data_IF_787802177954
#
_entry.id   IF_787802177954
#
_cell.length_a   1.000
_cell.length_b   1.000
_cell.length_c   1.000
_cell.angle_alpha   90.00
_cell.angle_beta   90.00
_cell.angle_gamma   90.00
#
_symmetry.space_group_name_H-M   'P 1'
#
loop_
_entity.id
_entity.type
_entity.pdbx_description
1 polymer ?
#
# COMPACT_ATOMS: atom_id res chain seq x y z
N UNK A 1 -4.56 -94.14 -39.38
CA UNK A 1 -4.88 -93.53 -40.47
C UNK A 1 -6.37 -92.43 -39.94
N UNK A 2 -6.26 -91.58 -39.54
CA UNK A 2 -7.55 -90.78 -38.89
C UNK A 2 -7.37 -89.58 -38.53
N UNK A 3 -8.23 -88.48 -38.76
CA UNK A 3 -7.36 -87.14 -38.25
C UNK A 3 -8.55 -87.21 -36.86
N UNK A 4 -8.36 -86.56 -36.10
CA UNK A 4 -8.77 -85.46 -34.89
C UNK A 4 -9.00 -84.12 -34.80
N UNK A 5 -9.72 -83.31 -35.18
CA UNK A 5 -9.56 -81.71 -35.22
C UNK A 5 -9.20 -81.63 -33.69
N UNK A 6 -8.41 -80.50 -32.96
CA UNK A 6 -8.76 -79.09 -32.24
C UNK A 6 -9.56 -78.31 -32.67
N UNK A 7 -10.75 -78.30 -31.60
CA UNK A 7 -11.34 -76.95 -31.77
C UNK A 7 -10.59 -75.88 -30.52
N UNK A 8 -10.95 -74.85 -31.45
CA UNK A 8 -10.57 -73.21 -30.72
C UNK A 8 -11.39 -72.63 -29.79
N UNK A 9 -11.47 -72.43 -29.17
CA UNK A 9 -12.83 -71.79 -28.08
C UNK A 9 -11.73 -70.27 -28.20
N UNK A 10 -12.65 -69.80 -28.89
CA UNK A 10 -11.86 -67.87 -28.53
C UNK A 10 -12.76 -67.20 -27.02
N UNK A 11 -11.58 -66.83 -26.60
CA UNK A 11 -12.42 -65.96 -24.78
C UNK A 11 -12.15 -64.76 -25.43
N UNK A 12 -13.45 -64.09 -25.57
CA UNK A 12 -13.32 -62.34 -25.57
C UNK A 12 -13.60 -62.01 -23.97
N UNK A 13 -12.29 -61.40 -24.34
CA UNK A 13 -11.90 -60.83 -22.75
C UNK A 13 -12.43 -59.42 -22.78
N UNK A 14 -13.72 -59.04 -22.07
CA UNK A 14 -14.44 -57.68 -22.60
C UNK A 14 -13.67 -56.85 -21.38
N UNK A 15 -12.53 -55.83 -21.61
CA UNK A 15 -12.16 -54.61 -20.92
C UNK A 15 -13.49 -53.91 -20.46
N UNK A 16 -13.97 -53.69 -18.74
CA UNK A 16 -14.65 -52.97 -18.15
C UNK A 16 -13.65 -51.69 -17.71
N UNK A 17 -13.49 -50.76 -18.72
CA UNK A 17 -12.72 -49.27 -18.37
C UNK A 17 -13.52 -48.85 -16.85
N UNK A 18 -13.31 -49.14 -15.82
CA UNK A 18 -14.26 -48.51 -14.42
C UNK A 18 -13.85 -46.78 -14.79
N UNK A 19 -14.52 -45.83 -15.14
CA UNK A 19 -14.41 -44.31 -14.98
C UNK A 19 -14.28 -44.17 -13.51
N UNK A 20 -12.65 -44.27 -12.79
CA UNK A 20 -12.98 -43.15 -11.65
C UNK A 20 -13.22 -42.14 -11.73
N UNK A 21 -14.45 -41.81 -11.13
CA UNK A 21 -14.50 -40.38 -10.86
C UNK A 21 -13.81 -39.95 -9.72
N UNK A 22 -12.87 -39.24 -9.80
CA UNK A 22 -12.18 -38.24 -8.81
C UNK A 22 -13.24 -37.46 -7.99
N UNK A 23 -13.30 -37.87 -6.95
CA UNK A 23 -14.42 -37.01 -5.86
C UNK A 23 -13.36 -35.82 -6.12
N UNK A 24 -14.57 -34.78 -6.16
CA UNK A 24 -13.65 -33.11 -6.15
C UNK A 24 -12.93 -33.16 -4.81
N UNK A 25 -12.13 -32.77 -4.48
CA UNK A 25 -10.94 -32.33 -3.52
C UNK A 25 -11.46 -31.24 -2.62
N UNK A 26 -12.24 -31.62 -1.76
CA UNK A 26 -13.05 -30.78 -1.03
C UNK A 26 -11.87 -29.47 -0.31
N UNK A 27 -12.81 -28.16 -0.64
CA UNK A 27 -11.52 -27.28 0.38
C UNK A 27 -11.60 -27.58 1.35
N UNK A 28 -10.55 -27.44 2.20
CA UNK A 28 -10.28 -27.79 3.83
C UNK A 28 -9.58 -26.46 4.22
N UNK A 29 -10.53 -25.05 4.42
CA UNK A 29 -10.43 -24.23 5.64
C UNK A 29 -10.60 -24.88 6.92
N UNK A 30 -8.85 -24.16 7.65
CA UNK A 30 -9.18 -24.07 9.05
C UNK A 30 -9.42 -22.76 9.66
N UNK A 31 -9.99 -22.82 10.72
CA UNK A 31 -10.97 -21.37 11.01
C UNK A 31 -10.94 -21.45 12.16
N UNK A 32 -10.10 -20.32 12.88
CA UNK A 32 -9.63 -20.15 14.59
C UNK A 32 -10.46 -18.44 15.22
N UNK A 33 -11.31 -18.25 15.23
CA UNK A 33 -12.04 -17.12 15.98
C UNK A 33 -11.77 -16.66 17.25
N UNK A 34 -11.28 -15.62 17.86
CA UNK A 34 -11.23 -15.00 18.98
C UNK A 34 -11.91 -13.62 18.91
N UNK A 35 -12.22 -13.50 20.27
CA UNK A 35 -13.68 -12.31 20.87
C UNK A 35 -15.09 -12.88 20.20
N UNK A 36 -15.89 -11.76 20.03
CA UNK A 36 -17.02 -12.22 19.73
C UNK A 36 -17.53 -13.12 18.50
N UNK A 37 -18.80 -13.80 19.11
CA UNK A 37 -18.99 -14.70 17.97
C UNK A 37 -20.02 -14.24 17.47
N UNK A 38 -20.59 -12.49 17.83
CA UNK A 38 -21.74 -11.99 17.05
C UNK A 38 -21.10 -11.28 15.95
N UNK A 39 -21.42 -11.24 14.80
CA UNK A 39 -20.65 -10.14 13.37
C UNK A 39 -21.08 -8.47 13.97
N UNK A 40 -20.75 -7.74 13.71
CA UNK A 40 -20.87 -5.82 13.77
C UNK A 40 -21.39 -6.31 12.76
N UNK A 41 -22.42 -4.95 12.33
CA UNK A 41 -22.92 -4.66 10.80
C UNK A 41 -23.39 -3.01 11.13
N UNK A 42 -23.27 -2.51 10.33
CA UNK A 42 -23.51 -0.73 10.22
C UNK A 42 -23.70 -0.61 9.09
N UNK A 43 -24.92 0.61 9.08
CA UNK A 43 -25.17 1.01 7.56
C UNK A 43 -24.47 1.88 6.77
N UNK A 44 -22.75 2.27 7.87
CA UNK A 44 -22.18 2.87 6.64
C UNK A 44 -20.32 2.22 7.38
N UNK A 45 -19.23 2.34 6.71
CA UNK A 45 -18.18 2.73 7.69
C UNK A 45 -17.54 4.37 6.77
N UNK A 46 -16.46 4.48 7.74
CA UNK A 46 -15.98 5.47 7.43
C UNK A 46 -14.57 5.26 6.42
N UNK A 47 -13.92 4.69 6.10
CA UNK A 47 -13.08 3.89 5.37
C UNK A 47 -13.31 4.28 4.01
N UNK A 48 -12.18 3.44 2.76
CA UNK A 48 -11.25 2.62 3.16
C UNK A 48 -9.89 2.76 4.29
N UNK A 49 -9.40 2.09 4.31
CA UNK A 49 -7.48 1.80 4.82
C UNK A 49 -7.64 0.48 4.53
N UNK A 50 -6.06 0.97 4.61
CA UNK A 50 -4.93 0.19 3.85
C UNK A 50 -4.03 -0.06 5.10
N UNK A 51 -2.74 -1.15 4.90
CA UNK A 51 -1.77 -1.52 6.17
C UNK A 51 -0.83 -2.23 5.39
N UNK A 52 0.42 -1.78 5.07
CA UNK A 52 1.29 -3.02 4.10
C UNK A 52 2.38 -2.68 5.21
N UNK A 53 2.77 -3.90 5.53
CA UNK A 53 3.76 -4.14 6.89
C UNK A 53 4.82 -4.72 6.64
N UNK A 54 5.88 -4.45 6.40
CA UNK A 54 7.84 -4.67 5.61
C UNK A 54 8.02 -6.11 6.31
N UNK A 55 7.54 -6.42 7.39
CA UNK A 55 7.35 -7.93 8.22
C UNK A 55 6.12 -8.31 7.63
N UNK A 56 6.57 -9.82 8.75
CA UNK A 56 5.14 -10.84 8.77
C UNK A 56 4.59 -9.80 9.73
N UNK A 57 4.99 -10.08 11.26
CA UNK A 57 4.22 -9.66 12.24
C UNK A 57 2.99 -8.26 12.17
N UNK A 58 2.38 -8.38 12.36
CA UNK A 58 1.45 -7.06 12.69
C UNK A 58 2.11 -5.83 13.16
N UNK A 59 2.37 -4.65 13.10
CA UNK A 59 2.59 -3.19 13.46
C UNK A 59 0.96 -2.85 14.11
N UNK A 60 1.15 -2.90 15.23
CA UNK A 60 0.40 -2.58 16.60
C UNK A 60 -0.25 -1.01 16.24
N UNK A 61 0.66 -0.24 15.19
CA UNK A 61 0.32 1.01 15.16
C UNK A 61 -0.12 1.67 13.88
N UNK A 62 -0.36 0.98 13.03
CA UNK A 62 -0.94 1.15 11.66
C UNK A 62 -2.14 0.50 11.34
N UNK A 63 -2.54 -0.66 12.57
CA UNK A 63 -3.73 -1.76 12.63
C UNK A 63 -4.52 -0.94 13.40
N UNK A 64 -4.09 0.08 14.20
CA UNK A 64 -4.76 0.93 15.47
C UNK A 64 -5.34 2.33 13.84
N UNK A 65 -4.64 2.49 13.50
CA UNK A 65 -5.23 3.77 12.37
C UNK A 65 -5.80 3.33 11.45
N UNK A 66 -6.06 2.13 11.05
CA UNK A 66 -6.86 1.57 10.10
C UNK A 66 -8.19 1.15 10.26
N UNK A 67 -8.17 0.57 11.88
CA UNK A 67 -9.70 0.42 12.65
C UNK A 67 -10.05 1.82 12.91
N UNK A 68 -9.39 2.86 13.60
CA UNK A 68 -9.80 4.22 14.00
C UNK A 68 -10.81 4.73 12.73
N UNK A 69 -9.87 4.38 11.77
CA UNK A 69 -10.03 4.68 10.26
C UNK A 69 -11.80 4.25 9.56
N UNK A 70 -11.42 3.09 10.01
CA UNK A 70 -12.93 2.14 9.63
C UNK A 70 -14.60 2.92 10.50
N UNK A 71 -13.96 2.58 11.81
CA UNK A 71 -15.11 3.28 12.58
C UNK A 71 -15.08 4.30 12.60
N UNK A 72 -14.78 5.06 11.97
CA UNK A 72 -14.95 6.62 12.34
C UNK A 72 -15.13 7.29 13.65
N UNK A 73 -14.44 6.80 14.50
CA UNK A 73 -15.18 7.31 16.39
C UNK A 73 -15.77 6.54 17.21
N UNK A 74 -16.77 5.39 16.09
CA UNK A 74 -17.42 5.04 17.01
C UNK A 74 -17.31 3.18 16.47
N UNK A 75 -18.17 2.63 17.79
CA UNK A 75 -18.77 0.47 17.43
C UNK A 75 -17.30 0.31 17.34
N UNK A 76 -17.15 -1.05 17.27
CA UNK A 76 -16.26 -1.70 17.20
C UNK A 76 -16.15 -2.60 15.36
N UNK A 77 -15.31 -2.85 14.85
CA UNK A 77 -15.31 -3.99 14.04
C UNK A 77 -14.67 -5.36 13.82
N UNK A 78 -15.06 -6.33 12.93
CA UNK A 78 -14.55 -7.57 12.73
C UNK A 78 -13.13 -7.77 11.77
N UNK A 79 -12.19 -8.53 11.99
CA UNK A 79 -11.27 -8.68 11.28
C UNK A 79 -10.48 -10.07 10.85
N UNK A 80 -10.64 -10.64 9.50
CA UNK A 80 -10.47 -11.50 8.91
C UNK A 80 -9.27 -11.89 9.05
N UNK A 81 -8.22 -12.30 9.16
CA UNK A 81 -7.02 -12.85 9.15
C UNK A 81 -6.66 -13.89 8.02
N UNK A 82 -5.99 -13.93 6.73
CA UNK A 82 -6.01 -15.20 5.67
C UNK A 82 -4.58 -15.42 5.84
N UNK A 83 -4.03 -16.49 5.97
CA UNK A 83 -3.48 -17.58 6.23
C UNK A 83 -2.86 -18.57 4.99
N UNK A 84 -2.12 -18.48 4.33
CA UNK A 84 -1.67 -19.55 3.16
C UNK A 84 -0.98 -20.34 3.30
N UNK A 85 -0.72 -20.61 4.96
CA UNK A 85 -0.28 -21.43 5.29
C UNK A 85 -0.07 -21.32 7.51
N UNK A 86 0.46 -21.78 8.00
CA UNK A 86 1.09 -22.45 9.15
C UNK A 86 0.17 -23.30 9.81
N UNK A 87 0.14 -23.12 11.71
CA UNK A 87 -1.32 -23.24 12.40
C UNK A 87 -1.25 -22.22 13.80
N UNK A 88 -2.36 -21.91 14.11
CA UNK A 88 -2.39 -20.68 15.22
C UNK A 88 -2.63 -19.76 14.37
N UNK A 89 -2.82 -18.52 15.31
CA UNK A 89 -3.90 -16.98 15.46
C UNK A 89 -2.31 -15.97 15.39
N UNK A 90 -1.27 -15.93 15.05
CA UNK A 90 -0.40 -14.74 15.81
C UNK A 90 -0.58 -13.72 15.07
N UNK A 91 -1.59 -13.28 14.07
CA UNK A 91 -1.85 -11.94 14.28
C UNK A 91 -3.00 -11.72 14.94
N UNK A 92 -3.94 -12.72 14.82
CA UNK A 92 -5.33 -12.10 15.27
C UNK A 92 -4.60 -11.85 17.54
N UNK A 93 -3.77 -13.06 17.58
CA UNK A 93 -3.03 -12.85 18.90
C UNK A 93 -2.77 -11.56 19.77
N UNK A 94 -2.33 -10.63 18.20
CA UNK A 94 -2.16 -9.04 18.30
C UNK A 94 -3.86 -8.15 18.15
N UNK A 95 -4.39 -8.23 16.98
CA UNK A 95 -4.86 -7.64 16.86
C UNK A 95 -6.31 -7.52 17.45
N UNK A 96 -6.98 -8.59 17.65
CA UNK A 96 -7.61 -8.69 19.00
C UNK A 96 -7.36 -7.89 20.51
N UNK A 97 -6.82 -7.64 20.93
CA UNK A 97 -5.75 -6.51 21.95
C UNK A 97 -6.33 -4.95 21.40
N UNK A 98 -6.42 -4.88 20.30
CA UNK A 98 -6.48 -3.71 19.92
C UNK A 98 -7.85 -3.00 20.08
N UNK A 99 -7.96 -1.91 20.41
CA UNK A 99 -8.95 -1.06 21.05
C UNK A 99 -9.54 -0.84 19.73
N UNK A 100 -11.43 -1.16 19.89
CA UNK A 100 -12.22 -1.29 18.48
C UNK A 100 -12.67 -2.55 17.70
N UNK A 101 -11.18 -3.59 18.16
CA UNK A 101 -11.88 -4.48 17.69
C UNK A 101 -12.97 -5.81 18.15
N UNK A 102 -13.60 -5.97 17.65
CA UNK A 102 -14.61 -7.03 17.87
C UNK A 102 -14.56 -8.10 18.07
N UNK A 103 -13.86 -9.00 16.63
CA UNK A 103 -13.40 -10.22 16.76
C UNK A 103 -12.23 -10.16 15.59
N UNK A 104 -11.66 -11.57 15.81
CA UNK A 104 -11.17 -11.41 14.82
C UNK A 104 -10.66 -13.43 14.81
N UNK A 105 -10.72 -13.23 12.91
CA UNK A 105 -10.82 -15.12 12.95
C UNK A 105 -9.68 -15.20 11.64
N UNK A 106 -9.16 -16.05 11.93
CA UNK A 106 -7.43 -16.90 10.99
C UNK A 106 -8.77 -17.75 10.22
N UNK A 107 -8.39 -17.59 9.27
CA UNK A 107 -9.02 -18.54 8.03
C UNK A 107 -7.46 -18.80 7.00
N UNK A 108 -6.93 -20.13 7.69
CA UNK A 108 -5.65 -20.82 6.75
C UNK A 108 -6.23 -21.80 5.80
N UNK A 109 -6.33 -21.08 4.58
CA UNK A 109 -6.41 -21.66 3.23
C UNK A 109 -5.13 -22.30 2.48
N UNK A 110 -4.84 -23.71 2.17
CA UNK A 110 -3.92 -24.14 1.83
C UNK A 110 -3.45 -24.62 0.00
N UNK A 111 -4.67 -24.22 0.05
CA UNK A 111 -5.08 -25.04 -2.05
C UNK A 111 -5.65 -23.57 -2.25
N UNK A 112 -5.16 -23.81 -3.89
CA UNK A 112 -6.24 -22.92 -5.08
C UNK A 112 -7.60 -23.07 -4.92
N UNK A 113 -8.47 -24.28 -4.36
CA UNK A 113 -9.56 -24.50 -4.55
C UNK A 113 -10.21 -23.98 -3.35
N UNK A 114 -9.79 -23.39 -1.89
CA UNK A 114 -9.94 -22.99 -1.05
C UNK A 114 -10.61 -21.87 -1.12
N UNK A 115 -9.96 -20.62 -1.95
CA UNK A 115 -10.30 -19.23 -2.31
C UNK A 115 -11.86 -19.24 -2.96
N UNK A 116 -12.29 -20.38 -3.48
CA UNK A 116 -14.07 -20.82 -3.39
C UNK A 116 -15.05 -21.20 -2.32
N UNK A 117 -14.08 -21.65 -1.22
CA UNK A 117 -14.75 -21.83 -0.06
C UNK A 117 -16.11 -20.87 0.56
N UNK A 118 -17.28 -21.34 0.89
CA UNK A 118 -18.56 -20.71 1.04
C UNK A 118 -18.64 -20.08 1.69
N UNK A 119 -17.89 -20.70 3.10
CA UNK A 119 -17.80 -20.23 4.48
C UNK A 119 -16.92 -19.14 4.76
N UNK A 120 -15.96 -19.53 4.25
CA UNK A 120 -14.65 -18.39 4.53
C UNK A 120 -15.29 -17.35 3.73
N UNK A 121 -16.04 -17.51 2.72
CA UNK A 121 -15.89 -16.18 1.96
C UNK A 121 -16.97 -15.40 2.14
N UNK A 122 -18.16 -16.29 3.28
CA UNK A 122 -19.16 -15.49 4.05
C UNK A 122 -18.12 -14.50 5.27
N UNK A 123 -17.55 -15.26 6.15
CA UNK A 123 -16.63 -14.59 7.10
C UNK A 123 -15.77 -13.56 6.56
N UNK A 124 -15.37 -13.76 5.70
CA UNK A 124 -14.39 -12.09 4.70
C UNK A 124 -15.94 -11.74 4.48
N UNK A 125 -16.90 -11.13 3.87
CA UNK A 125 -17.45 -10.16 3.85
C UNK A 125 -18.46 -9.52 4.81
N UNK A 126 -18.09 -10.53 5.52
CA UNK A 126 -18.92 -10.08 6.88
C UNK A 126 -17.95 -9.30 7.92
N UNK A 127 -16.42 -9.25 7.85
CA UNK A 127 -15.33 -8.49 8.27
C UNK A 127 -15.44 -7.09 7.65
N UNK A 128 -14.72 -6.31 8.40
CA UNK A 128 -14.61 -5.02 7.97
C UNK A 128 -12.86 -4.79 7.50
N UNK A 129 -12.07 -5.39 8.19
CA UNK A 129 -10.59 -5.70 7.80
C UNK A 129 -10.51 -6.78 7.66
N UNK A 130 -9.56 -6.83 6.15
CA UNK A 130 -8.48 -8.25 5.57
C UNK A 130 -7.21 -8.50 6.09
N UNK A 131 -7.00 -8.92 6.45
CA UNK A 131 -5.46 -9.02 6.72
C UNK A 131 -4.83 -10.04 6.16
N UNK A 132 -3.64 -10.25 5.22
CA UNK A 132 -2.91 -11.18 4.94
C UNK A 132 -1.65 -11.18 6.01
N UNK A 133 -1.72 -12.68 6.25
CA UNK A 133 -0.02 -12.88 6.68
C UNK A 133 0.68 -12.88 5.94
N UNK A 134 1.59 -13.24 6.65
CA UNK A 134 3.13 -13.55 5.64
C UNK A 134 3.19 -14.77 5.36
N UNK A 135 4.13 -15.43 4.42
CA UNK A 135 4.41 -16.91 4.23
C UNK A 135 4.92 -16.57 2.59
N UNK A 136 4.17 -17.42 1.96
CA UNK A 136 4.71 -17.84 0.01
C UNK A 136 3.23 -16.87 -0.47
N UNK A 137 3.57 -15.58 -1.08
CA UNK A 137 3.01 -14.91 -2.00
C UNK A 137 2.45 -15.53 -3.42
N UNK A 138 2.85 -16.61 -3.80
CA UNK A 138 2.62 -17.75 -5.10
C UNK A 138 1.17 -18.19 -4.22
N UNK A 139 0.90 -18.65 -3.36
CA UNK A 139 -0.28 -19.31 -2.73
C UNK A 139 -1.53 -17.96 -2.56
N UNK A 140 -1.31 -17.31 -1.67
CA UNK A 140 -2.16 -15.82 -2.32
C UNK A 140 -2.35 -15.57 -3.77
N UNK A 141 -1.33 -15.42 -4.47
CA UNK A 141 -1.79 -14.93 -6.40
C UNK A 141 -2.97 -16.38 -7.01
N UNK A 142 -2.57 -17.44 -6.31
CA UNK A 142 -3.48 -18.40 -6.94
C UNK A 142 -4.75 -18.48 -6.70
N UNK A 143 -5.22 -17.67 -5.41
CA UNK A 143 -6.96 -16.99 -5.42
C UNK A 143 -7.07 -16.48 -6.38
N UNK A 144 -6.79 -15.57 -7.20
CA UNK A 144 -6.88 -14.64 -8.12
C UNK A 144 -8.04 -15.64 -9.39
N UNK A 145 -9.27 -14.25 -9.20
CA UNK A 145 -10.66 -14.65 -10.27
C UNK A 145 -10.94 -16.17 -9.02
N UNK A 146 -11.04 -16.32 -7.69
CA UNK A 146 -11.71 -17.18 -7.35
C UNK A 146 -12.71 -16.30 -6.23
N UNK A 147 -13.82 -16.76 -5.78
CA UNK A 147 -14.81 -15.68 -5.04
C UNK A 147 -14.11 -15.13 -3.96
N UNK A 148 -12.82 -15.03 -3.26
CA UNK A 148 -12.25 -14.79 -2.61
C UNK A 148 -11.95 -13.64 -2.89
N UNK A 149 -11.41 -13.31 -4.23
CA UNK A 149 -11.36 -12.00 -4.01
C UNK A 149 -12.43 -10.79 -4.65
N UNK A 150 -13.02 -11.62 -5.33
CA UNK A 150 -14.62 -10.90 -4.60
C UNK A 150 -15.40 -10.08 -3.40
N UNK A 151 -15.06 -11.75 -2.60
CA UNK A 151 -15.26 -11.03 -1.28
C UNK A 151 -14.37 -9.68 -0.31
N UNK A 152 -13.40 -9.65 -0.69
CA UNK A 152 -12.15 -9.13 -0.07
C UNK A 152 -12.18 -7.67 -0.78
N UNK A 153 -12.80 -7.59 -2.14
CA UNK A 153 -12.93 -6.42 -2.59
C UNK A 153 -14.39 -5.56 -2.27
N UNK A 154 -15.33 -6.80 -1.81
CA UNK A 154 -16.59 -6.27 -1.34
C UNK A 154 -16.70 -5.69 0.32
N UNK A 155 -15.55 -5.97 0.75
CA UNK A 155 -15.08 -5.29 2.41
C UNK A 155 -14.44 -3.82 1.94
N UNK A 156 -13.28 -3.53 1.10
CA UNK A 156 -13.04 -2.37 0.63
C UNK A 156 -14.10 -1.49 0.25
N UNK A 157 -15.17 -2.07 -0.70
CA UNK A 157 -16.30 -1.42 -1.10
C UNK A 157 -17.42 -0.66 -0.20
N UNK A 158 -17.66 -1.71 1.00
CA UNK A 158 -18.34 -1.25 1.98
C UNK A 158 -17.41 -0.05 3.07
N UNK A 159 -16.46 0.37 2.38
CA UNK A 159 -15.86 1.23 3.17
C UNK A 159 -14.80 0.66 4.32
N UNK A 160 -14.86 -0.76 4.69
CA UNK A 160 -13.74 -1.64 5.38
C UNK A 160 -11.89 -1.14 4.99
N UNK A 161 -11.49 -2.74 5.03
CA UNK A 161 -10.00 -2.44 4.53
C UNK A 161 -9.33 -3.66 4.40
N UNK A 162 -8.02 -3.73 4.02
CA UNK A 162 -7.12 -4.75 3.47
C UNK A 162 -5.94 -4.60 3.48
N UNK A 163 -5.16 -5.49 4.14
CA UNK A 163 -3.44 -5.40 4.24
C UNK A 163 -3.04 -6.03 4.44
N UNK A 164 -1.80 -6.52 4.89
CA UNK A 164 -0.92 -7.66 5.14
C UNK A 164 0.29 -7.13 5.15
N UNK A 165 1.06 -7.97 6.14
CA UNK A 165 2.55 -8.24 5.72
C UNK A 165 3.31 -8.72 5.45
N UNK A 166 4.69 -9.52 4.98
CA UNK A 166 5.55 -9.46 4.25
C UNK A 166 4.96 -10.34 3.32
N UNK A 167 4.53 -11.23 2.41
CA UNK A 167 3.85 -11.85 1.66
C UNK A 167 2.23 -11.42 1.37
N UNK A 168 1.67 -11.16 2.43
CA UNK A 168 0.73 -10.43 2.18
C UNK A 168 0.14 -8.94 1.73
N UNK A 169 1.32 -8.26 1.87
CA UNK A 169 1.96 -7.02 1.51
C UNK A 169 2.09 -7.25 0.06
N UNK A 170 2.53 -8.20 -0.75
CA UNK A 170 3.14 -8.39 -1.77
C UNK A 170 1.37 -8.34 -2.83
N UNK A 171 0.82 -8.97 -2.09
CA UNK A 171 -0.58 -9.54 -2.68
C UNK A 171 -2.22 -8.22 -3.00
N UNK A 172 -1.49 -7.00 -1.91
CA UNK A 172 -2.00 -5.51 -1.93
C UNK A 172 -1.80 -4.96 -3.00
N UNK A 173 -1.08 -5.39 -3.80
CA UNK A 173 -0.65 -4.20 -4.88
C UNK A 173 -1.27 -4.59 -6.36
N UNK A 174 -1.40 -3.84 -7.64
CA UNK A 174 -2.03 -3.66 -8.99
C UNK A 174 -1.09 -4.81 -9.40
N UNK A 175 0.09 -4.64 -9.79
CA UNK A 175 1.33 -5.99 -10.03
C UNK A 175 1.86 -6.25 -8.97
N UNK A 176 1.44 -7.35 -8.66
CA UNK A 176 2.03 -8.57 -8.12
C UNK A 176 3.12 -8.90 -8.16
N UNK A 177 4.03 -9.02 -7.65
CA UNK A 177 5.53 -9.85 -7.57
C UNK A 177 4.93 -11.21 -6.78
N UNK A 178 5.08 -11.83 -7.52
CA UNK A 178 4.26 -13.16 -7.01
C UNK A 178 4.79 -14.61 -6.77
N UNK A 179 6.47 -14.61 -6.86
CA UNK A 179 7.17 -15.03 -6.84
C UNK A 179 7.32 -16.75 -7.15
N UNK A 180 6.46 -17.01 -7.88
CA UNK A 180 6.33 -18.37 -8.18
C UNK A 180 7.26 -19.11 -8.75
N UNK A 181 7.83 -18.54 -9.24
CA UNK A 181 9.52 -19.34 -9.54
C UNK A 181 10.52 -18.81 -8.52
N UNK A 182 10.27 -18.55 -7.51
CA UNK A 182 10.99 -18.27 -6.20
C UNK A 182 11.54 -17.02 -6.30
N UNK A 183 11.62 -16.41 -4.77
CA UNK A 183 12.09 -15.31 -4.79
C UNK A 183 13.61 -14.61 -5.37
N UNK A 184 13.76 -13.68 -6.34
CA UNK A 184 14.62 -13.17 -6.91
C UNK A 184 15.15 -11.89 -5.78
N UNK A 185 16.55 -11.72 -6.34
CA UNK A 185 17.95 -11.16 -5.33
C UNK A 185 17.72 -9.92 -6.46
N UNK A 186 17.71 -8.40 -5.56
CA UNK A 186 18.50 -7.28 -6.51
C UNK A 186 19.43 -7.73 -7.57
N UNK A 187 20.70 -8.31 -7.29
CA UNK A 187 21.45 -8.77 -8.65
C UNK A 187 21.11 -9.41 -9.20
N UNK A 188 20.43 -10.58 -8.87
CA UNK A 188 19.50 -11.41 -10.15
C UNK A 188 18.41 -10.66 -10.91
N UNK A 189 17.60 -9.91 -10.54
CA UNK A 189 16.59 -9.29 -10.95
C UNK A 189 16.98 -8.32 -12.08
N UNK A 190 18.48 -7.33 -11.63
CA UNK A 190 18.91 -6.29 -12.68
C UNK A 190 19.98 -6.59 -13.70
N UNK A 191 20.67 -7.99 -13.55
CA UNK A 191 20.98 -8.80 -14.17
C UNK A 191 20.34 -9.40 -15.40
N UNK A 192 19.18 -10.05 -15.31
CA UNK A 192 18.12 -10.27 -16.14
C UNK A 192 16.55 -10.40 -15.58
N UNK A 193 16.09 -8.79 -16.24
CA UNK A 193 15.02 -8.55 -15.77
C UNK A 193 13.74 -9.89 -16.44
N UNK A 194 13.85 -10.42 -17.31
CA UNK A 194 13.52 -11.49 -18.08
C UNK A 194 13.52 -13.07 -17.43
N UNK A 195 14.29 -13.11 -15.97
CA UNK A 195 14.42 -14.48 -15.44
C UNK A 195 13.25 -15.07 -15.07
N UNK A 196 13.40 -16.49 -14.81
CA UNK A 196 12.27 -17.29 -14.59
C UNK A 196 11.74 -16.81 -13.26
N UNK A 197 12.24 -16.25 -12.23
CA UNK A 197 11.86 -15.90 -11.08
C UNK A 197 11.43 -14.68 -11.16
N UNK A 198 11.39 -13.58 -12.58
CA UNK A 198 10.50 -12.16 -12.62
C UNK A 198 9.01 -12.07 -12.59
N UNK A 199 8.35 -13.23 -11.58
CA UNK A 199 7.14 -13.98 -12.25
C UNK A 199 6.08 -12.85 -11.60
N UNK A 200 4.92 -12.21 -12.71
CA UNK A 200 4.16 -11.52 -11.93
C UNK A 200 2.84 -12.13 -12.18
N UNK A 201 1.85 -11.27 -10.97
CA UNK A 201 0.39 -11.83 -11.23
C UNK A 201 0.00 -9.91 -11.45
N UNK A 202 -1.13 -10.42 -12.38
CA UNK A 202 -1.84 -9.02 -12.51
C UNK A 202 -3.54 -8.90 -11.93
N UNK A 203 -4.23 -7.89 -12.02
CA UNK A 203 -5.68 -8.29 -11.42
C UNK A 203 -5.74 -9.17 -10.53
N UNK A 204 -5.28 -9.14 -9.27
CA UNK A 204 -5.62 -9.76 -7.97
C UNK A 204 -6.56 -8.68 -7.17
N UNK A 205 -5.55 -7.50 -7.36
CA UNK A 205 -6.45 -6.79 -6.31
C UNK A 205 -6.11 -4.97 -6.83
N UNK A 206 -7.24 -4.52 -6.77
CA UNK A 206 -6.82 -2.83 -7.75
C UNK A 206 -7.75 -1.79 -6.54
N UNK A 207 -6.66 -1.49 -5.48
CA UNK A 207 -7.42 -0.15 -4.47
C UNK A 207 -7.05 0.94 -5.26
N UNK A 208 -8.32 2.13 -4.80
CA UNK A 208 -8.49 3.49 -5.04
C UNK A 208 -7.33 3.98 -4.55
N UNK A 209 -6.67 4.53 -5.33
CA UNK A 209 -5.66 6.26 -5.58
C UNK A 209 -4.03 5.27 -5.36
N UNK A 210 -4.10 3.66 -5.42
CA UNK A 210 -3.00 3.02 -5.38
C UNK A 210 -2.63 2.11 -6.53
N UNK A 211 -3.12 2.38 -8.07
CA UNK A 211 -3.04 2.04 -9.21
C UNK A 211 -1.40 1.85 -9.40
N UNK A 212 -1.07 1.19 -10.64
CA UNK A 212 0.24 1.25 -10.95
C UNK A 212 1.20 0.91 -10.00
N UNK A 213 1.17 0.26 -8.99
CA UNK A 213 1.78 0.11 -7.89
C UNK A 213 1.95 -1.77 -7.99
N UNK A 214 3.65 -1.72 -7.67
CA UNK A 214 4.24 -2.99 -7.22
C UNK A 214 4.80 -2.98 -5.63
N UNK A 215 3.92 -3.81 -4.76
CA UNK A 215 4.66 -3.44 -3.39
C UNK A 215 5.90 -4.85 -3.03
N UNK A 216 6.98 -4.02 -2.02
CA UNK A 216 7.95 -5.15 -1.65
C UNK A 216 7.98 -4.93 -0.12
N UNK A 217 8.77 -5.98 0.21
CA UNK A 217 8.31 -5.87 1.87
C UNK A 217 10.04 -6.34 2.68
N UNK A 218 9.88 -6.58 3.50
CA UNK A 218 11.86 -6.48 4.04
C UNK A 218 12.80 -5.79 3.19
N UNK A 219 12.28 -4.64 2.87
CA UNK A 219 12.77 -3.93 1.52
C UNK A 219 14.39 -3.71 1.55
N UNK A 220 15.04 -2.70 3.23
CA UNK A 220 16.43 -2.72 3.46
C UNK A 220 17.17 -4.14 3.90
N UNK A 221 16.39 -4.54 4.94
CA UNK A 221 17.14 -5.90 5.56
C UNK A 221 17.61 -7.14 4.29
N UNK A 222 16.81 -6.93 3.66
CA UNK A 222 16.65 -8.24 2.05
C UNK A 222 17.46 -7.49 1.03
N UNK A 223 17.71 -6.32 1.24
CA UNK A 223 18.95 -5.45 -0.27
C UNK A 223 17.65 -5.48 -1.32
N UNK A 224 16.46 -5.03 -1.23
CA UNK A 224 15.11 -5.36 -2.47
C UNK A 224 14.80 -3.99 -3.16
N UNK A 225 16.05 -3.17 -3.09
CA UNK A 225 15.69 -1.44 -4.10
C UNK A 225 15.85 -1.79 -5.34
N UNK A 226 16.99 -2.40 -5.61
CA UNK A 226 17.56 -3.02 -6.97
C UNK A 226 16.50 -3.77 -8.01
N UNK A 227 15.54 -4.81 -6.94
CA UNK A 227 15.01 -5.59 -7.52
C UNK A 227 13.13 -5.08 -7.98
N UNK A 228 13.44 -4.21 -7.20
CA UNK A 228 12.10 -3.46 -7.15
C UNK A 228 12.06 -2.00 -8.51
N UNK A 229 13.68 -1.81 -8.76
CA UNK A 229 13.61 -0.60 -9.60
C UNK A 229 13.42 -1.46 -10.86
N UNK A 230 13.99 -3.21 -11.27
CA UNK A 230 13.26 -3.51 -12.32
C UNK A 230 11.81 -4.05 -12.28
N UNK A 231 11.24 -4.23 -11.48
CA UNK A 231 10.14 -4.71 -11.18
C UNK A 231 9.24 -3.46 -11.97
N UNK A 232 9.92 -2.08 -11.78
CA UNK A 232 8.82 -1.12 -11.92
C UNK A 232 9.41 -1.33 -13.62
N UNK A 233 10.44 -1.23 -13.59
CA UNK A 233 11.00 -0.94 -15.16
C UNK A 233 10.49 -1.50 -16.41
N UNK A 234 10.14 -3.41 -15.80
CA UNK A 234 9.65 -3.96 -16.51
C UNK A 234 8.04 -4.01 -16.93
N UNK A 235 7.21 -3.85 -15.32
CA UNK A 235 6.24 -3.05 -15.86
C UNK A 235 5.54 -2.24 -17.01
N UNK A 236 6.75 -0.90 -16.90
CA UNK A 236 6.27 0.02 -17.91
C UNK A 236 6.55 -0.94 -18.86
N UNK A 237 7.81 -1.54 -19.42
CA UNK A 237 8.19 -2.23 -20.63
C UNK A 237 7.17 -3.08 -21.25
N UNK A 238 6.49 -3.80 -20.42
CA UNK A 238 5.41 -4.54 -20.76
C UNK A 238 4.22 -3.95 -20.84
N UNK A 239 4.16 -2.74 -20.79
CA UNK A 239 2.67 -1.97 -20.97
C UNK A 239 1.68 -2.33 -19.94
N UNK A 240 2.23 -2.62 -18.43
CA UNK A 240 1.11 -3.32 -17.79
C UNK A 240 0.62 -2.23 -16.88
N UNK A 241 1.42 -0.90 -17.05
CA UNK A 241 0.71 0.50 -16.35
C UNK A 241 -0.04 1.36 -17.54
N UNK A 242 -1.16 2.42 -16.80
CA UNK A 242 -1.45 3.34 -17.40
C UNK A 242 -0.45 4.52 -17.40
N UNK A 243 -0.59 5.29 -18.90
CA UNK A 243 0.53 6.73 -18.79
C UNK A 243 2.28 6.00 -18.49
N UNK A 244 2.40 5.11 -18.98
CA UNK A 244 4.18 4.37 -19.15
C UNK A 244 4.10 4.75 -17.65
N UNK A 245 4.21 4.68 -16.79
CA UNK A 245 5.07 5.20 -15.25
C UNK A 245 4.44 3.73 -14.23
N UNK A 246 5.58 3.46 -13.87
CA UNK A 246 4.95 2.36 -12.61
C UNK A 246 5.70 2.44 -11.21
N UNK A 247 4.99 2.22 -10.41
CA UNK A 247 5.76 2.54 -9.28
C UNK A 247 5.85 1.44 -7.75
N UNK A 248 7.09 1.99 -7.54
CA UNK A 248 7.62 0.56 -6.31
C UNK A 248 7.26 1.17 -5.06
N UNK A 249 6.37 0.37 -4.23
CA UNK A 249 6.59 0.73 -2.68
C UNK A 249 7.38 -0.59 -2.05
N UNK A 250 8.31 0.29 -1.04
CA UNK A 250 8.97 -0.83 -0.37
C UNK A 250 9.19 -0.51 1.02
N UNK A 251 8.52 -1.18 2.06
CA UNK A 251 8.27 -1.40 3.41
C UNK A 251 9.22 -2.18 4.06
N UNK A 252 10.12 -1.46 4.92
CA UNK A 252 11.05 -2.19 6.03
C UNK A 252 10.44 -2.91 7.16
N UNK A 253 11.18 -4.18 7.09
CA UNK A 253 10.62 -5.08 8.73
C UNK A 253 10.58 -4.40 10.05
N UNK A 254 9.39 -4.26 10.91
CA UNK A 254 9.11 -3.38 11.47
C UNK A 254 8.54 -2.21 11.74
N UNK A 255 8.29 -1.61 10.45
CA UNK A 255 7.71 -0.94 9.98
C UNK A 255 6.25 -1.33 9.11
N UNK A 256 5.68 0.26 8.79
CA UNK A 256 4.75 0.25 7.98
C UNK A 256 4.08 1.28 7.42
N UNK A 257 3.09 1.16 5.84
CA UNK A 257 2.53 2.40 5.41
C UNK A 257 1.50 1.86 5.76
N UNK A 258 0.36 2.96 6.33
CA UNK A 258 -0.94 3.00 6.38
C UNK A 258 -1.68 4.00 5.83
N UNK A 259 -2.45 3.59 4.64
CA UNK A 259 -2.93 4.31 3.30
C UNK A 259 -4.62 4.52 3.70
N UNK A 260 -5.40 6.03 4.40
CA UNK A 260 -6.05 6.41 4.74
C UNK A 260 -6.89 6.52 3.14
N UNK A 261 -8.72 6.33 3.40
CA UNK A 261 -9.81 7.08 2.45
C UNK A 261 -9.13 7.94 1.33
N UNK A 262 -8.37 9.17 1.51
CA UNK A 262 -8.28 10.14 1.18
C UNK A 262 -6.76 9.95 -0.05
N UNK A 263 -6.18 8.63 0.45
CA UNK A 263 -4.64 8.43 -0.68
C UNK A 263 -3.66 8.89 0.28
N UNK A 264 -3.63 9.43 1.51
CA UNK A 264 -2.79 10.03 2.07
C UNK A 264 -1.89 8.51 2.78
N UNK A 265 -0.62 8.36 2.32
CA UNK A 265 0.05 7.11 3.01
C UNK A 265 0.53 7.85 4.03
N UNK A 266 0.57 7.46 5.30
CA UNK A 266 1.39 7.96 6.25
C UNK A 266 2.78 6.43 6.73
N UNK A 267 3.85 6.92 7.00
CA UNK A 267 4.79 6.11 7.40
C UNK A 267 5.16 5.56 8.71
N UNK A 268 4.96 4.46 9.57
CA UNK A 268 4.95 3.97 10.73
C UNK A 268 6.28 3.30 11.30
N UNK A 269 7.02 3.76 12.16
CA UNK A 269 8.55 2.92 13.13
C UNK A 269 9.50 3.11 12.38
N UNK A 270 9.14 2.59 10.88
CA UNK A 270 10.70 2.25 10.15
C UNK A 270 10.42 3.13 8.72
N UNK A 271 11.50 3.50 8.26
CA UNK A 271 11.66 3.85 6.44
C UNK A 271 10.91 3.36 5.45
N UNK A 272 10.30 4.01 5.01
CA UNK A 272 9.51 3.26 3.42
C UNK A 272 10.27 3.87 2.43
N UNK A 273 10.26 3.49 1.40
CA UNK A 273 10.52 4.10 -0.08
C UNK A 273 9.57 3.59 -0.77
N UNK A 274 9.08 4.99 -1.76
CA UNK A 274 8.76 5.03 -3.50
C UNK A 274 9.62 5.10 -4.69
N UNK A 275 9.25 4.36 -5.14
CA UNK A 275 10.33 4.30 -6.48
C UNK A 275 9.67 4.14 -7.95
N UNK A 276 9.59 5.42 -8.47
CA UNK A 276 9.13 5.57 -10.12
C UNK A 276 9.90 5.56 -10.99
N UNK A 277 9.65 4.44 -11.98
CA UNK A 277 10.48 4.39 -13.42
C UNK A 277 8.77 5.01 -14.27
N UNK A 278 9.39 6.31 -14.97
CA UNK A 278 8.56 6.98 -15.38
C UNK A 278 7.97 6.96 -17.28
N UNK A 279 9.51 6.35 -17.60
CA UNK A 279 9.35 6.31 -19.00
C UNK A 279 10.10 4.82 -19.52
N UNK A 280 10.45 4.54 -20.83
CA UNK A 280 10.70 3.32 -21.01
C UNK A 280 12.10 3.20 -21.06
N UNK A 281 12.63 1.72 -20.30
CA UNK A 281 14.15 2.16 -20.19
C UNK A 281 14.70 1.66 -21.39
N UNK A 282 16.08 2.04 -21.14
CA UNK A 282 16.94 2.27 -21.93
C UNK A 282 17.59 1.11 -22.66
N UNK A 283 17.81 -0.26 -22.19
CA UNK A 283 17.66 -1.54 -22.36
C UNK A 283 16.66 -2.27 -21.49
N UNK A 284 16.15 -3.19 -21.52
CA UNK A 284 15.15 -4.10 -21.05
C UNK A 284 14.92 -5.50 -21.97
N UNK A 285 15.96 -6.07 -22.07
CA UNK A 285 15.79 -7.56 -22.80
C UNK A 285 15.98 -8.92 -22.40
N UNK A 286 15.22 -9.88 -22.97
CA UNK A 286 15.99 -11.24 -22.15
C UNK A 286 17.05 -11.77 -21.84
N UNK A 287 17.99 -11.98 -20.73
CA UNK A 287 19.04 -12.67 -20.47
C UNK A 287 19.94 -11.37 -20.86
N UNK A 288 19.80 -9.77 -20.46
CA UNK A 288 20.91 -8.93 -20.90
C UNK A 288 20.45 -7.97 -19.75
N UNK A 289 21.40 -7.13 -18.62
CA UNK A 289 21.50 -6.56 -17.71
C UNK A 289 20.86 -5.03 -18.11
N UNK A 290 19.73 -4.80 -16.87
CA UNK A 290 19.10 -3.49 -17.22
C UNK A 290 19.58 -2.26 -17.27
N UNK A 291 19.40 -1.55 -18.30
CA UNK A 291 19.78 -0.13 -17.84
C UNK A 291 18.73 1.20 -18.05
N UNK A 292 18.21 1.62 -17.32
CA UNK A 292 17.67 2.74 -16.73
C UNK A 292 18.54 3.68 -15.76
N UNK A 293 17.76 4.82 -16.59
CA UNK A 293 18.49 6.12 -15.72
C UNK A 293 17.35 7.00 -15.46
N UNK A 294 17.83 7.67 -14.13
CA UNK A 294 16.54 8.36 -13.78
C UNK A 294 15.87 7.97 -12.98
N UNK A 295 15.77 6.95 -12.14
CA UNK A 295 14.50 6.38 -11.11
C UNK A 295 14.46 7.40 -10.56
N UNK A 296 13.31 8.05 -10.01
CA UNK A 296 13.03 9.01 -8.86
C UNK A 296 12.80 8.34 -7.55
N UNK A 297 13.55 8.29 -6.85
CA UNK A 297 13.26 7.39 -5.26
C UNK A 297 12.79 8.47 -4.12
N UNK A 298 11.39 8.51 -3.34
CA UNK A 298 11.48 9.10 -2.10
C UNK A 298 12.05 8.29 -1.11
N UNK A 299 12.60 8.50 0.05
CA UNK A 299 13.00 7.99 1.27
C UNK A 299 12.26 8.75 2.70
N UNK A 300 10.97 7.86 2.35
CA UNK A 300 9.53 8.22 3.74
C UNK A 300 10.22 8.19 5.04
N UNK A 301 10.81 8.93 6.19
CA UNK A 301 11.12 8.65 7.24
C UNK A 301 9.80 8.29 8.10
N UNK A 302 9.83 7.86 9.47
CA UNK A 302 8.57 7.48 10.13
C UNK A 302 8.11 8.95 10.67
N UNK A 303 6.66 8.85 10.28
CA UNK A 303 5.95 10.11 10.87
C UNK A 303 5.67 11.12 9.24
N UNK A 304 6.41 10.59 8.30
CA UNK A 304 6.37 11.63 7.06
C UNK A 304 5.29 10.75 6.10
N UNK A 305 4.29 12.15 5.07
CA UNK A 305 3.45 10.82 4.42
C UNK A 305 3.90 11.11 2.91
N UNK A 306 2.93 10.38 1.77
CA UNK A 306 3.15 10.05 1.05
C UNK A 306 1.96 10.15 0.37
N UNK A 307 1.37 11.11 -0.91
CA UNK A 307 -0.06 11.22 -1.14
C UNK A 307 -0.35 10.49 -2.76
N UNK A 308 -0.61 9.17 -2.28
CA UNK A 308 -1.04 8.40 -3.53
C UNK A 308 -2.63 9.31 -4.50
N UNK A 309 -2.63 9.57 -4.33
CA UNK A 309 -3.81 10.46 -4.89
C UNK A 309 -3.72 11.51 -5.82
N UNK A 310 -2.48 12.28 -5.06
CA UNK A 310 -1.67 13.33 -5.78
C UNK A 310 -0.22 13.24 -6.03
N UNK A 311 0.39 12.06 -6.10
CA UNK A 311 1.74 11.70 -6.21
C UNK A 311 2.81 12.58 -7.01
N UNK A 312 3.79 13.27 -5.59
CA UNK A 312 4.66 14.39 -5.52
C UNK A 312 5.28 14.08 -6.63
N UNK A 313 6.04 15.53 -7.25
CA UNK A 313 7.02 15.87 -8.85
C UNK A 313 8.28 16.14 -7.73
N UNK A 314 8.37 15.99 -6.66
CA UNK A 314 9.56 16.89 -6.14
C UNK A 314 9.77 15.79 -4.95
N UNK A 315 10.64 16.18 -4.31
CA UNK A 315 11.35 15.15 -2.92
C UNK A 315 12.16 13.90 -2.89
N UNK A 316 12.52 13.60 -4.52
CA UNK A 316 12.64 12.41 -4.52
C UNK A 316 14.26 12.61 -4.44
N UNK A 317 15.29 11.65 -4.48
CA UNK A 317 16.75 11.82 -5.10
C UNK A 317 16.51 10.76 -6.76
N UNK A 318 17.73 10.59 -7.52
CA UNK A 318 17.86 10.01 -8.95
C UNK A 318 18.56 8.93 -8.43
N UNK A 319 18.58 7.69 -8.93
CA UNK A 319 19.44 6.55 -9.34
C UNK A 319 19.49 5.93 -10.74
N UNK A 320 20.54 5.71 -11.20
CA UNK A 320 20.64 5.47 -12.39
C UNK A 320 20.92 3.51 -12.11
N UNK A 321 20.96 2.89 -13.34
CA UNK A 321 21.11 1.14 -13.48
C UNK A 321 21.56 1.49 -14.34
N UNK A 322 23.25 1.08 -14.98
CA UNK A 322 23.29 0.82 -16.34
C UNK A 322 23.97 -0.33 -16.05
N UNK A 323 23.73 -0.83 -17.08
CA UNK A 323 24.04 -2.81 -17.38
C UNK A 323 24.45 -3.54 -16.29
N UNK A 324 23.03 -3.79 -15.01
CA UNK A 324 22.76 -3.92 -14.36
C UNK A 324 23.33 -3.58 -13.00
N UNK A 325 24.32 -2.71 -13.05
CA UNK A 325 24.90 -1.93 -11.67
C UNK A 325 24.31 -0.65 -11.60
N UNK A 326 24.09 -0.65 -10.83
CA UNK A 326 22.98 0.79 -9.80
C UNK A 326 24.35 1.78 -9.23
N UNK A 327 24.08 2.94 -9.42
CA UNK A 327 24.79 4.21 -9.66
C UNK A 327 24.59 5.00 -7.85
N UNK A 328 25.73 4.43 -6.80
CA UNK A 328 25.64 4.52 -5.92
C UNK A 328 25.17 4.01 -4.54
N UNK A 329 25.06 4.13 -3.51
CA UNK A 329 24.08 4.42 -2.52
C UNK A 329 22.45 4.38 -3.35
N UNK A 330 22.16 3.15 -3.24
CA UNK A 330 20.18 3.10 -3.16
C UNK A 330 19.25 3.51 -2.56
N UNK A 331 19.67 3.77 -0.72
CA UNK A 331 18.97 3.35 0.20
C UNK A 331 19.37 5.31 1.30
N UNK A 332 20.15 5.80 0.07
CA UNK A 332 20.13 7.07 0.71
C UNK A 332 20.68 8.12 -0.52
N UNK A 333 20.55 9.77 -0.71
CA UNK A 333 20.79 10.50 -1.38
C UNK A 333 20.12 11.47 -1.39
N UNK A 334 20.69 12.90 -2.03
CA UNK A 334 20.17 13.94 -1.65
C UNK A 334 18.98 14.48 -2.85
N UNK A 335 18.15 14.97 -2.15
CA UNK A 335 17.03 15.37 -3.07
C UNK A 335 17.28 16.11 -3.76
N UNK A 336 16.29 15.82 -5.66
CA UNK A 336 16.69 17.00 -6.45
C UNK A 336 16.15 18.17 -6.56
N UNK A 337 15.05 18.04 -5.95
CA UNK A 337 14.21 19.17 -5.59
C UNK A 337 13.37 19.19 -4.07
N UNK A 338 13.08 20.03 -2.91
CA UNK A 338 12.82 20.33 -2.28
C UNK A 338 11.19 20.37 -2.66
N UNK A 339 10.30 19.73 -2.02
CA UNK A 339 8.70 19.91 -1.74
C UNK A 339 8.44 21.24 -1.27
N UNK A 340 8.80 22.22 -1.46
CA UNK A 340 8.65 23.81 -1.00
C UNK A 340 9.42 23.82 0.05
N UNK A 341 9.85 25.20 -0.39
CA UNK A 341 10.72 26.04 0.72
C UNK A 341 9.98 27.45 -0.10
N UNK A 342 9.44 28.21 0.61
CA UNK A 342 9.40 29.96 0.06
C UNK A 342 10.57 30.04 -0.18
N UNK A 343 11.45 30.50 -1.00
CA UNK A 343 12.18 31.02 -0.65
C UNK A 343 11.47 32.33 -1.34
N UNK A 344 11.59 32.93 -0.10
CA UNK A 344 11.41 34.45 0.09
C UNK A 344 12.29 35.47 -0.94
N UNK A 345 11.99 35.76 -2.26
CA UNK A 345 12.99 36.59 -3.00
C UNK A 345 13.23 37.43 -2.54
N UNK A 346 14.59 37.58 -1.69
CA UNK A 346 15.14 38.79 -1.25
C UNK A 346 15.54 39.65 -2.61
N UNK A 347 14.71 40.43 -3.11
CA UNK A 347 15.36 41.36 -4.06
C UNK A 347 15.85 42.53 -3.55
N UNK A 348 17.03 42.51 -3.96
CA UNK A 348 17.69 43.19 -3.17
C UNK A 348 18.03 44.42 -4.46
N UNK A 349 17.12 45.43 -4.55
CA UNK A 349 17.32 46.12 -4.93
C UNK A 349 18.88 47.23 -5.21
N UNK A 350 19.53 47.29 -6.13
CA UNK A 350 20.70 47.99 -5.74
C UNK A 350 20.26 49.63 -5.71
N UNK A 351 19.62 49.98 -5.58
CA UNK A 351 19.23 51.44 -5.14
C UNK A 351 18.47 51.72 -4.25
N UNK A 352 17.95 50.95 -3.32
CA UNK A 352 16.99 50.81 -2.03
C UNK A 352 17.55 52.07 -1.49
N UNK A 353 16.80 53.42 -1.49
CA UNK A 353 17.32 54.68 -0.59
C UNK A 353 17.18 54.55 0.86
N UNK A 354 16.81 53.19 1.30
CA UNK A 354 16.35 53.36 2.74
C UNK A 354 17.80 52.39 3.51
N UNK A 355 18.88 51.98 2.67
CA UNK A 355 20.24 51.72 3.48
C UNK A 355 21.56 52.14 3.27
N UNK A 356 21.56 53.39 2.91
CA UNK A 356 22.30 54.08 2.55
C UNK A 356 22.57 55.49 3.63
N UNK A 357 23.65 55.66 4.16
CA UNK A 357 23.23 56.54 5.10
C UNK A 357 24.64 57.59 4.76
N UNK A 358 24.53 58.44 3.68
CA UNK A 358 25.66 59.24 3.11
C UNK A 358 26.24 59.70 1.69
N UNK A 359 25.13 60.97 1.54
CA UNK A 359 25.54 61.58 0.62
C UNK A 359 24.58 62.91 0.46
N UNK A 360 24.91 64.22 -0.25
CA UNK A 360 25.47 65.19 0.46
C UNK A 360 23.39 65.62 -0.12
N UNK A 361 23.11 66.66 0.97
CA UNK A 361 21.94 67.54 0.51
C UNK A 361 22.07 68.52 0.24
N UNK A 362 20.91 69.28 -0.71
CA UNK A 362 20.83 70.57 -1.08
C UNK A 362 19.31 71.21 -0.36
N UNK A 363 20.41 72.32 0.01
CA UNK A 363 20.12 74.17 0.45
C UNK A 363 18.25 74.15 0.88
N UNK A 364 18.14 74.97 1.82
CA UNK A 364 17.30 75.72 2.31
C UNK A 364 16.57 76.70 1.65
N UNK A 365 15.40 76.52 1.40
CA UNK A 365 14.66 78.26 0.88
C UNK A 365 13.88 78.20 2.25
N UNK A 366 14.12 79.55 2.90
CA UNK A 366 13.47 79.86 4.25
C UNK A 366 11.59 80.53 3.13
N UNK A 367 11.08 81.05 4.34
CA UNK A 367 9.50 81.37 4.27
C UNK A 367 8.50 80.55 4.24
N UNK A 368 7.28 80.63 5.16
CA UNK A 368 7.01 81.71 6.12
C UNK A 368 5.58 80.84 6.61
N UNK A 369 5.67 81.14 8.30
CA UNK A 369 4.87 80.41 8.78
C UNK A 369 3.15 80.68 8.91
N UNK A 370 2.09 79.86 9.41
CA UNK A 370 1.23 80.20 9.79
C UNK A 370 0.81 79.56 11.03
N UNK A 371 0.13 80.02 12.19
CA UNK A 371 -0.31 79.42 13.73
C UNK A 371 -1.28 79.08 13.98
N UNK A 372 -2.02 77.88 14.66
CA UNK A 372 -3.20 78.06 15.35
C UNK A 372 -3.81 76.88 15.07
N UNK A 373 -4.83 76.06 16.21
CA UNK A 373 -4.43 75.93 17.47
C UNK A 373 -5.42 74.76 17.63
N UNK A 374 -5.13 73.84 18.58
CA UNK A 374 -5.85 73.19 19.31
C UNK A 374 -7.63 73.75 20.35
N UNK A 375 -7.95 72.71 20.86
CA UNK A 375 -7.55 71.35 21.06
C UNK A 375 -9.63 70.58 21.51
N UNK A 376 -9.31 70.03 21.93
CA UNK A 376 -10.30 68.91 22.84
C UNK A 376 -11.50 68.54 22.98
N UNK A 377 -11.72 67.34 23.82
CA UNK A 377 -13.49 67.00 24.33
C UNK A 377 -14.06 65.53 23.47
N UNK A 378 -13.75 64.60 24.77
CA UNK A 378 -14.25 63.50 24.99
C UNK A 378 -15.77 63.85 25.21
N UNK A 379 -16.36 63.16 25.72
CA UNK A 379 -16.52 61.24 26.37
C UNK A 379 -17.52 60.19 26.49
N UNK A 380 -17.60 59.16 26.38
CA UNK A 380 -17.90 58.22 27.41
C UNK A 380 -19.64 58.14 27.78
N UNK A 381 -19.95 57.03 27.47
CA UNK A 381 -20.77 56.22 28.48
C UNK A 381 -21.20 54.96 28.00
N UNK A 382 -21.26 53.95 28.56
CA UNK A 382 -21.95 53.12 29.24
C UNK A 382 -23.21 52.70 29.43
N UNK A 383 -24.13 51.41 28.82
CA UNK A 383 -24.00 50.40 30.15
C UNK A 383 -25.15 49.31 30.06
N UNK A 384 -25.31 48.56 30.51
CA UNK A 384 -25.74 47.40 31.36
C UNK A 384 -27.08 46.41 30.64
N UNK A 385 -26.59 45.08 30.46
CA UNK A 385 -27.37 44.04 31.26
C UNK A 385 -28.95 44.27 31.45
N UNK A 386 -30.04 42.77 30.86
CA UNK A 386 -29.93 41.92 31.92
C UNK A 386 -30.78 40.76 31.91
N UNK A 387 -30.98 39.82 32.84
CA UNK A 387 -31.27 38.30 32.39
C UNK A 387 -32.59 37.87 32.54
N UNK A 388 -32.88 36.75 31.87
CA UNK A 388 -33.32 35.86 32.75
C UNK A 388 -34.28 34.35 32.41
N UNK A 389 -34.14 33.05 32.75
CA UNK A 389 -34.58 31.94 31.48
C UNK A 389 -36.12 31.55 32.33
N UNK A 390 -36.70 30.70 31.79
CA UNK A 390 -37.63 29.60 32.42
C UNK A 390 -39.14 28.77 32.03
N UNK A 391 -39.13 27.45 31.69
CA UNK A 391 -39.84 26.64 31.90
C UNK A 391 -40.12 25.61 31.09
N UNK A 392 -40.65 24.14 31.90
CA UNK A 392 -41.06 23.52 31.62
C UNK A 392 -42.09 23.33 31.33
N UNK A 393 -43.23 22.35 30.87
CA UNK A 393 -43.98 21.71 31.35
C UNK A 393 -44.74 20.65 30.01
N UNK A 394 -45.09 19.26 30.27
CA UNK A 394 -45.93 18.26 29.82
C UNK A 394 -45.22 17.08 28.44
#
# INVERSE_FOLDING_TARGET
>A
MRMAGASWCALTVTALVGSVLAAPASAAVTRARQGSPADVSRTSWAGPAFVMNGGGAVVPASMTRAIDEIRGGSGSLDVAVIAASGTGTPECDVIITLAGTNSCTTLTLTRAADGNDTRANTDIRNAEFVYFAGGDQCRYAAWRGTALESAVESVVAKGGGAGGGSAGMHINSDIVYDACGGSVTSATALADPYGPNMTFTYGMFAWPDYRNTINDSHFVTRDRMGRTMAFVARAVRDGRTTGGAAWGVGAEEGGSLYLDRDGLAAVVARNAYVVLADHPPERIQPGRPLSYRGFKIWKLAPGSTFDFRHRPTCGYYLRDVVDGVPGGDLYDGAPAAACGGTTAFSESEPNDPRLNPGGPGPVRAELGGYRGSGPDLHPHRDDALDRVPSTLAA
#
